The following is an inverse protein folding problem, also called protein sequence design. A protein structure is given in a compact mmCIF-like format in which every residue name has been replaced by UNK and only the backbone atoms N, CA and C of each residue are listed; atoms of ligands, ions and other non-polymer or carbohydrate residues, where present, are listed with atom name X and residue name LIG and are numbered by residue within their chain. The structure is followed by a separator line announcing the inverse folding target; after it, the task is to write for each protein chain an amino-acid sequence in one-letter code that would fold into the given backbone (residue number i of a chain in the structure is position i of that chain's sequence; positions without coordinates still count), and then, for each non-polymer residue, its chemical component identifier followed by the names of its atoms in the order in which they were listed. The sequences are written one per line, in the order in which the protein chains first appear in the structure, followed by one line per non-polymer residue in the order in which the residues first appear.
data_IF_884350552593
#
_entry.id   IF_884350552593
#
_cell.length_a   1.000
_cell.length_b   1.000
_cell.length_c   1.000
_cell.angle_alpha   90.00
_cell.angle_beta   90.00
_cell.angle_gamma   90.00
#
_symmetry.space_group_name_H-M   'P 1'
#
loop_
_entity.id
_entity.type
_entity.pdbx_description
1 polymer ?
#
# COMPACT_ATOMS: atom_id res chain seq x y z
N UNK A 1 -17.50 -11.73 -26.88
CA UNK A 1 -18.08 -10.70 -25.81
C UNK A 1 -19.19 -10.19 -26.10
N UNK A 2 -19.97 -10.16 -25.47
CA UNK A 2 -21.24 -9.13 -26.01
C UNK A 2 -20.28 -7.05 -25.32
N UNK A 3 -21.30 -6.97 -26.52
CA UNK A 3 -19.76 -5.47 -26.76
C UNK A 3 -20.30 -4.36 -25.11
N UNK A 4 -21.26 -4.80 -24.78
CA UNK A 4 -21.88 -4.55 -23.62
C UNK A 4 -21.01 -4.47 -22.58
N UNK A 5 -20.56 -5.42 -21.92
CA UNK A 5 -19.13 -6.44 -21.27
C UNK A 5 -17.98 -4.90 -21.30
N UNK A 6 -17.52 -5.27 -22.46
CA UNK A 6 -16.28 -3.99 -22.59
C UNK A 6 -16.45 -3.12 -22.41
N UNK A 7 -17.74 -2.37 -22.56
CA UNK A 7 -17.84 -0.91 -22.52
C UNK A 7 -18.00 -0.57 -20.96
N UNK A 8 -18.46 -1.57 -20.23
CA UNK A 8 -18.85 -1.70 -18.76
C UNK A 8 -17.09 -1.29 -18.26
N UNK A 9 -16.45 -2.79 -18.62
CA UNK A 9 -14.71 -3.06 -18.02
C UNK A 9 -13.65 -0.98 -18.10
N UNK A 10 -14.53 -0.90 -19.92
CA UNK A 10 -13.78 0.16 -19.91
C UNK A 10 -14.04 1.75 -19.33
N UNK A 11 -15.28 1.34 -18.99
CA UNK A 11 -15.63 2.73 -18.43
C UNK A 11 -15.23 2.33 -16.39
N UNK A 12 -15.48 1.39 -15.90
CA UNK A 12 -14.33 1.37 -14.67
C UNK A 12 -12.83 1.45 -14.71
N UNK A 13 -12.27 0.86 -15.79
CA UNK A 13 -11.30 1.22 -15.98
C UNK A 13 -10.66 2.35 -15.86
N UNK A 14 -11.42 3.08 -16.54
CA UNK A 14 -11.00 5.33 -16.28
C UNK A 14 -11.74 5.60 -15.51
N UNK A 15 -12.33 5.28 -15.05
CA UNK A 15 -12.63 5.96 -13.16
C UNK A 15 -11.99 5.57 -12.58
N UNK A 16 -11.20 4.43 -12.34
CA UNK A 16 -10.33 3.82 -11.13
C UNK A 16 -8.57 4.59 -11.56
N UNK A 17 -8.42 4.73 -13.04
CA UNK A 17 -7.34 5.52 -13.85
C UNK A 17 -7.67 7.26 -12.83
N UNK A 18 -8.86 7.62 -13.05
CA UNK A 18 -8.79 9.04 -12.73
C UNK A 18 -8.78 9.17 -11.64
N UNK A 19 -9.59 8.72 -10.64
CA UNK A 19 -9.15 7.89 -9.08
C UNK A 19 -7.78 8.31 -8.54
N UNK A 20 -7.05 7.05 -9.32
CA UNK A 20 -5.60 7.08 -8.93
C UNK A 20 -4.74 8.45 -9.25
N UNK A 21 -4.81 8.62 -10.40
CA UNK A 21 -3.88 10.29 -10.85
C UNK A 21 -5.09 11.32 -9.49
N UNK A 22 -5.65 11.55 -9.65
CA UNK A 22 -6.61 12.82 -8.28
C UNK A 22 -6.03 12.20 -6.84
N UNK A 23 -5.93 10.64 -6.31
CA UNK A 23 -4.81 10.63 -5.19
C UNK A 23 -3.70 11.06 -5.37
N UNK A 24 -2.74 11.02 -6.98
CA UNK A 24 -1.55 11.19 -6.78
C UNK A 24 -1.02 12.57 -6.71
N UNK A 25 -1.98 13.13 -7.49
CA UNK A 25 -2.41 15.04 -7.51
C UNK A 25 -2.50 15.52 -6.15
N UNK A 26 -3.34 14.84 -5.32
CA UNK A 26 -3.34 15.41 -3.76
C UNK A 26 -2.28 15.68 -2.79
N UNK A 27 -1.18 14.78 -3.08
CA UNK A 27 0.03 14.36 -2.55
C UNK A 27 -0.25 13.85 -1.53
N UNK A 28 -1.52 12.60 -1.51
CA UNK A 28 -1.97 12.14 -0.20
C UNK A 28 -1.26 10.92 -0.28
N UNK A 29 -0.45 10.58 -1.15
CA UNK A 29 0.18 9.05 -1.07
C UNK A 29 1.39 9.45 -1.60
N UNK A 30 2.84 8.85 -1.02
CA UNK A 30 4.15 9.15 -1.68
C UNK A 30 4.04 8.30 -3.12
N UNK A 31 4.88 9.29 -3.69
CA UNK A 31 4.72 8.42 -5.25
C UNK A 31 5.29 6.99 -5.59
N UNK A 32 6.02 6.65 -4.48
CA UNK A 32 6.38 5.35 -4.30
C UNK A 32 5.89 4.09 -4.39
N UNK A 33 4.37 4.74 -3.38
CA UNK A 33 3.56 3.57 -3.15
C UNK A 33 2.38 3.73 -4.34
N UNK A 34 2.11 4.74 -4.94
CA UNK A 34 1.04 5.04 -6.40
C UNK A 34 2.17 4.33 -7.60
N UNK A 35 3.11 3.65 -7.54
CA UNK A 35 3.92 3.36 -8.75
C UNK A 35 3.49 2.08 -8.83
N UNK A 36 3.09 1.14 -7.88
CA UNK A 36 2.57 0.11 -8.36
C UNK A 36 1.33 -0.01 -8.46
N UNK A 37 0.21 1.15 -8.26
CA UNK A 37 -1.30 1.27 -8.54
C UNK A 37 -0.88 1.70 -10.31
N UNK A 38 -0.14 2.88 -10.72
CA UNK A 38 -0.18 3.05 -12.05
C UNK A 38 0.50 2.27 -12.98
N UNK A 39 1.17 1.44 -12.68
CA UNK A 39 1.39 0.01 -13.24
C UNK A 39 0.84 -0.89 -13.34
N UNK A 40 -0.23 -0.95 -12.22
CA UNK A 40 -1.31 -1.98 -12.33
C UNK A 40 -2.12 -1.86 -13.46
N UNK A 41 -2.66 -0.19 -13.20
CA UNK A 41 -3.71 0.60 -13.87
C UNK A 41 -3.48 0.31 -15.79
N UNK A 42 -2.48 0.07 -15.97
CA UNK A 42 -1.46 0.39 -17.31
C UNK A 42 -1.46 -0.82 -17.78
N UNK A 43 -1.26 -1.74 -16.99
CA UNK A 43 -1.33 -3.22 -17.75
C UNK A 43 -2.88 -3.72 -17.67
N UNK A 44 -3.42 -3.23 -17.03
CA UNK A 44 -5.23 -3.42 -17.24
C UNK A 44 -5.88 -2.72 -18.52
N UNK A 45 -5.40 -1.26 -18.60
CA UNK A 45 -5.38 -0.74 -19.44
C UNK A 45 -5.22 -1.37 -21.24
N UNK A 46 -4.36 -2.11 -21.12
CA UNK A 46 -3.80 -2.66 -22.36
C UNK A 46 -4.26 -4.48 -22.41
N UNK A 47 -4.84 -4.80 -21.31
CA UNK A 47 -5.97 -6.02 -21.53
C UNK A 47 -6.84 -5.40 -21.62
N UNK A 48 -7.20 -4.46 -21.34
CA UNK A 48 -8.89 -4.14 -21.72
C UNK A 48 -9.00 -3.61 -23.59
N UNK A 49 -8.46 -2.79 -24.14
CA UNK A 49 -7.88 -2.60 -25.53
C UNK A 49 -8.17 -3.99 -26.43
N UNK A 50 -7.08 -4.36 -25.55
CA UNK A 50 -6.91 -5.91 -26.77
C UNK A 50 -7.38 -7.34 -26.17
N UNK A 51 -8.65 -7.52 -26.42
CA UNK A 51 -9.63 -8.50 -26.03
C UNK A 51 -9.02 -9.55 -26.31
N UNK A 52 -7.95 -10.03 -27.38
CA UNK A 52 -7.01 -10.97 -28.51
C UNK A 52 -6.68 -11.36 -27.03
N UNK A 53 -5.87 -10.37 -26.20
CA UNK A 53 -5.22 -11.01 -24.97
C UNK A 53 -5.74 -11.69 -23.67
N UNK A 54 -7.02 -11.11 -23.89
CA UNK A 54 -7.54 -11.81 -23.02
C UNK A 54 -8.48 -13.10 -22.85
N UNK A 55 -8.66 -13.31 -24.15
CA UNK A 55 -9.06 -14.76 -24.97
C UNK A 55 -7.62 -15.58 -25.01
N UNK A 56 -6.27 -15.19 -25.35
CA UNK A 56 -5.38 -16.14 -25.17
C UNK A 56 -5.04 -16.42 -23.58
N UNK A 57 -5.12 -15.73 -23.06
CA UNK A 57 -5.31 -16.22 -21.18
C UNK A 57 -6.17 -17.02 -21.01
N UNK A 58 -7.67 -16.68 -21.23
CA UNK A 58 -8.65 -17.77 -20.78
C UNK A 58 -8.36 -18.95 -21.52
N UNK A 59 -8.03 -19.00 -22.65
CA UNK A 59 -7.59 -20.56 -23.66
C UNK A 59 -6.35 -20.93 -22.67
N UNK A 60 -5.41 -20.27 -22.20
CA UNK A 60 -3.82 -20.80 -21.33
C UNK A 60 -4.62 -21.01 -19.85
N UNK A 61 -5.23 -20.31 -19.65
CA UNK A 61 -6.11 -21.24 -18.01
C UNK A 61 -6.46 -22.12 -18.30
N UNK A 62 -7.43 -22.62 -19.58
CA UNK A 62 -8.30 -23.30 -19.76
C UNK A 62 -9.95 -23.07 -19.21
N UNK A 63 -9.78 -21.89 -19.22
CA UNK A 63 -11.49 -21.29 -18.93
C UNK A 63 -12.33 -20.90 -19.84
N UNK A 64 -13.20 -21.37 -19.43
CA UNK A 64 -14.15 -21.47 -21.07
C UNK A 64 -14.72 -20.12 -21.33
N UNK A 65 -14.73 -18.97 -19.96
CA UNK A 65 -15.80 -18.28 -20.29
C UNK A 65 -14.49 -16.66 -20.13
N UNK A 66 -14.38 -16.05 -21.24
CA UNK A 66 -13.14 -15.06 -20.69
C UNK A 66 -13.28 -14.02 -19.47
N UNK A 67 -14.56 -13.93 -19.09
CA UNK A 67 -15.44 -13.19 -18.29
C UNK A 67 -14.61 -14.22 -16.36
N UNK A 68 -14.29 -15.32 -16.48
CA UNK A 68 -13.89 -16.06 -15.29
C UNK A 68 -11.92 -15.70 -15.99
N UNK A 69 -11.68 -15.64 -16.36
CA UNK A 69 -9.98 -15.53 -16.58
C UNK A 69 -9.67 -14.16 -16.11
N UNK A 70 -11.08 -12.71 -16.37
CA UNK A 70 -10.00 -11.30 -16.26
C UNK A 70 -10.51 -11.21 -14.54
N UNK A 71 -11.58 -12.11 -14.12
CA UNK A 71 -11.98 -11.61 -12.77
C UNK A 71 -10.64 -12.75 -11.54
N UNK A 72 -10.28 -13.74 -12.58
CA UNK A 72 -8.96 -14.46 -11.45
C UNK A 72 -8.18 -13.71 -11.69
N UNK A 73 -7.39 -13.04 -13.23
CA UNK A 73 -6.52 -12.52 -12.95
C UNK A 73 -6.92 -10.85 -12.14
N UNK A 74 -7.86 -10.43 -11.62
CA UNK A 74 -8.00 -9.15 -10.90
C UNK A 74 -7.86 -9.71 -9.57
N UNK A 75 -8.12 -10.66 -9.35
CA UNK A 75 -8.03 -11.56 -7.75
C UNK A 75 -6.63 -11.30 -7.50
N UNK A 76 -6.25 -11.89 -8.34
CA UNK A 76 -4.44 -12.01 -7.86
C UNK A 76 -3.92 -11.05 -7.36
N UNK A 77 -3.94 -9.23 -8.61
CA UNK A 77 -3.41 -9.05 -8.60
C UNK A 77 -3.85 -7.98 -7.30
N UNK A 78 -5.36 -7.84 -6.64
CA UNK A 78 -5.65 -7.50 -5.65
C UNK A 78 -5.07 -8.79 -4.65
N UNK A 79 -4.46 -9.93 -4.48
CA UNK A 79 -3.67 -10.30 -3.72
C UNK A 79 -2.49 -9.65 -3.39
N UNK A 80 -1.75 -9.53 -4.54
CA UNK A 80 -0.60 -8.94 -4.63
C UNK A 80 -0.18 -7.53 -4.32
N UNK A 81 -1.61 -6.64 -4.25
CA UNK A 81 -1.52 -5.57 -3.58
C UNK A 81 -1.79 -5.33 -2.30
N UNK A 82 -2.76 -6.24 -1.85
CA UNK A 82 -2.97 -6.29 -0.45
C UNK A 82 -1.70 -6.82 0.19
N UNK A 83 -0.57 -7.72 -0.11
CA UNK A 83 0.56 -8.42 0.39
C UNK A 83 1.46 -7.35 0.15
N UNK A 84 1.42 -6.53 -0.58
CA UNK A 84 2.05 -5.32 -0.54
C UNK A 84 2.25 -3.98 0.08
N UNK A 85 0.55 -4.04 0.16
CA UNK A 85 0.26 -2.98 1.61
C UNK A 85 0.55 -3.93 3.05
N UNK A 86 0.20 -5.36 3.16
CA UNK A 86 0.98 -5.65 4.32
C UNK A 86 2.20 -5.62 5.29
N UNK A 87 2.54 -5.60 3.95
CA UNK A 87 4.72 -5.41 3.90
C UNK A 87 4.86 -3.89 4.73
N UNK A 88 4.48 -2.98 3.45
CA UNK A 88 4.61 -1.55 4.12
C UNK A 88 3.85 -1.22 5.76
N UNK A 89 2.44 -1.83 5.91
CA UNK A 89 1.81 -1.80 7.44
C UNK A 89 2.86 -2.22 8.29
N UNK A 90 3.21 -3.81 7.93
CA UNK A 90 4.45 -4.24 9.13
C UNK A 90 5.54 -3.17 9.44
N UNK A 91 5.96 -3.00 8.02
CA UNK A 91 7.57 -2.16 8.89
C UNK A 91 7.38 -0.81 9.19
N UNK A 92 5.66 0.01 8.93
CA UNK A 92 6.17 0.91 9.62
C UNK A 92 5.38 0.55 11.28
N UNK A 93 4.83 -0.48 11.68
CA UNK A 93 4.32 -0.49 12.73
C UNK A 93 5.57 -1.06 13.62
N UNK A 94 7.10 -1.80 12.58
CA UNK A 94 7.94 -1.59 13.20
C UNK A 94 8.49 -0.65 14.03
N UNK A 95 8.97 0.74 12.88
CA UNK A 95 9.37 1.81 13.27
C UNK A 95 8.40 2.88 14.24
N UNK A 96 7.43 2.63 14.19
CA UNK A 96 6.28 3.09 15.34
C UNK A 96 7.15 1.85 16.88
N UNK A 97 7.06 1.10 16.75
CA UNK A 97 7.71 0.63 17.85
C UNK A 97 9.13 1.23 18.43
N UNK A 98 9.96 1.14 17.42
CA UNK A 98 11.23 1.78 17.68
C UNK A 98 11.08 2.90 18.11
N UNK A 99 10.50 3.80 17.63
CA UNK A 99 10.43 5.19 18.18
C UNK A 99 10.05 5.01 19.73
N UNK A 100 8.59 4.35 20.12
CA UNK A 100 8.31 4.30 21.16
C UNK A 100 9.69 4.30 22.14
N UNK A 101 10.41 2.82 21.70
CA UNK A 101 11.38 2.73 22.77
C UNK A 101 12.27 3.68 22.84
N UNK A 102 12.91 4.61 21.93
CA UNK A 102 13.50 5.39 22.32
C UNK A 102 13.16 6.53 23.25
N UNK A 103 11.58 7.08 22.80
CA UNK A 103 10.54 7.60 23.91
C UNK A 103 11.31 7.06 24.92
N UNK A 104 10.89 5.89 25.29
CA UNK A 104 10.71 5.20 26.89
C UNK A 104 12.14 5.33 27.42
N UNK A 105 12.93 5.19 26.25
CA UNK A 105 14.42 5.07 26.82
C UNK A 105 14.95 6.48 27.49
N UNK A 106 14.77 7.76 26.62
CA UNK A 106 14.63 9.18 26.59
C UNK A 106 14.06 9.45 28.11
N UNK A 107 12.73 9.36 28.27
CA UNK A 107 12.30 9.69 29.56
C UNK A 107 12.80 8.92 30.89
N UNK A 108 13.30 7.56 30.95
CA UNK A 108 14.12 6.76 31.72
C UNK A 108 15.42 7.57 31.92
N UNK A 109 16.03 7.77 30.90
CA UNK A 109 17.69 9.04 31.56
C UNK A 109 16.96 9.98 31.71
N UNK A 110 16.39 10.74 31.09
CA UNK A 110 15.95 12.25 32.17
C UNK A 110 15.39 11.96 33.48
N UNK A 111 14.84 11.19 33.90
CA UNK A 111 14.42 10.69 35.34
C UNK A 111 15.34 10.31 35.81
N UNK A 112 16.16 9.77 35.99
CA UNK A 112 17.48 9.25 36.23
C UNK A 112 18.77 11.04 36.70
N UNK A 113 18.88 11.62 36.01
CA UNK A 113 19.28 12.30 35.77
C UNK A 113 18.82 13.96 36.90
N UNK A 114 17.51 13.66 36.59
CA UNK A 114 16.47 14.58 37.77
C UNK A 114 17.03 14.20 38.81
N UNK A 115 16.88 12.40 39.81
CA UNK A 115 17.58 12.37 40.96
C UNK A 115 18.26 12.14 40.94
N UNK A 116 19.57 11.88 40.10
CA UNK A 116 21.04 12.29 40.68
C UNK A 116 21.12 13.93 40.91
N UNK A 117 20.61 14.78 40.23
CA UNK A 117 20.78 16.66 40.58
C UNK A 117 19.96 16.74 42.36
N UNK A 118 18.98 15.93 42.65
CA UNK A 118 18.32 15.88 43.42
C UNK A 118 19.25 15.38 44.63
N UNK A 119 20.05 14.37 44.84
CA UNK A 119 20.93 13.76 45.60
C UNK A 119 22.16 14.54 45.73
N UNK A 120 22.52 15.53 44.20
CA UNK A 120 23.62 15.98 44.81
C UNK A 120 23.32 17.61 45.40
N UNK A 121 22.17 18.22 45.10
CA UNK A 121 21.83 19.25 46.21
C UNK A 121 21.39 18.96 47.47
N UNK A 122 21.49 17.19 48.04
CA UNK A 122 20.77 17.14 49.43
C UNK A 122 22.09 17.11 50.25
N UNK A 123 22.85 16.25 49.54
CA UNK A 123 24.39 16.45 50.08
C UNK A 123 25.33 17.37 50.14
N UNK A 124 25.27 18.39 49.29
CA UNK A 124 25.40 20.10 49.69
C UNK A 124 24.70 20.68 51.01
N UNK A 125 23.48 20.36 51.48
CA UNK A 125 22.90 20.64 52.71
C UNK A 125 23.59 20.23 53.65
N UNK A 126 24.01 18.83 54.05
CA UNK A 126 24.53 18.34 55.01
C UNK A 126 25.78 18.55 55.27
N UNK A 127 26.79 19.61 54.35
CA UNK A 127 27.90 20.05 54.68
C UNK A 127 28.08 21.06 54.67
#
# INVERSE_FOLDING_TARGET
MALKLQVILLLVTIIFLIIIANMLRNEKIELKYSLTWIFTGIIMLIITIYPAITDALADLMGVVDTVNAVFFLALFFLLLIVFSLTIALSRQSNRIKEIAQEVALLEYNLRKYSDLVQLNRNTNLDK
#
